data_IF_768083509304
#
_entry.id   IF_768083509304
#
_cell.length_a   1.000
_cell.length_b   1.000
_cell.length_c   1.000
_cell.angle_alpha   90.00
_cell.angle_beta   90.00
_cell.angle_gamma   90.00
#
_symmetry.space_group_name_H-M   'P 1'
#
loop_
_entity.id
_entity.type
_entity.pdbx_description
1 polymer ?
#
# COMPACT_ATOMS: atom_id res chain seq x y z
N UNK A 1 30.85 -22.64 8.30
CA UNK A 1 29.33 -23.23 8.34
C UNK A 1 29.23 -23.93 8.08
N UNK A 2 28.13 -24.62 8.76
CA UNK A 2 27.82 -25.85 8.94
C UNK A 2 27.28 -26.34 7.84
N UNK A 3 26.53 -27.20 7.10
CA UNK A 3 25.62 -27.08 6.23
C UNK A 3 24.37 -26.87 6.23
N UNK A 4 24.05 -26.78 8.24
CA UNK A 4 21.96 -25.81 8.05
C UNK A 4 22.60 -24.82 7.50
N UNK A 5 23.81 -23.55 7.88
CA UNK A 5 24.01 -22.78 7.29
C UNK A 5 24.09 -22.09 5.76
N UNK A 6 24.62 -23.11 5.33
CA UNK A 6 24.79 -23.07 3.61
C UNK A 6 23.50 -23.28 3.52
N UNK A 7 22.89 -24.06 3.77
CA UNK A 7 21.44 -24.40 3.28
C UNK A 7 20.59 -23.19 3.45
N UNK A 8 20.38 -22.69 4.28
CA UNK A 8 19.67 -21.21 4.90
C UNK A 8 20.26 -20.45 4.06
N UNK A 9 21.67 -19.95 3.99
CA UNK A 9 22.05 -18.90 3.12
C UNK A 9 21.94 -19.25 1.72
N UNK A 10 21.22 -20.44 1.55
CA UNK A 10 20.76 -20.54 -0.35
C UNK A 10 20.15 -20.04 -0.15
N UNK A 11 19.00 -20.51 0.58
CA UNK A 11 17.21 -20.63 0.42
C UNK A 11 16.88 -19.30 0.42
N UNK A 12 17.79 -18.20 1.48
CA UNK A 12 17.46 -16.67 1.46
C UNK A 12 17.84 -15.89 0.45
N UNK A 13 19.21 -16.38 0.15
CA UNK A 13 19.96 -15.32 -0.94
C UNK A 13 18.89 -15.26 -2.34
N UNK A 14 19.14 -17.30 -2.70
CA UNK A 14 19.08 -17.44 -4.11
C UNK A 14 17.36 -17.80 -4.44
N UNK A 15 16.84 -17.71 -3.25
CA UNK A 15 16.00 -18.44 -3.20
C UNK A 15 14.38 -17.16 -3.52
N UNK A 16 14.78 -16.40 -1.95
CA UNK A 16 13.94 -15.59 -1.49
C UNK A 16 13.95 -14.29 -2.45
N UNK A 17 15.24 -13.57 -2.49
CA UNK A 17 15.57 -12.40 -2.66
C UNK A 17 15.01 -11.90 -4.88
N UNK A 18 15.06 -13.01 -5.15
CA UNK A 18 14.62 -12.94 -6.27
C UNK A 18 13.75 -13.02 -6.92
N UNK A 19 13.03 -13.97 -6.56
CA UNK A 19 11.61 -14.92 -6.79
C UNK A 19 10.37 -14.22 -6.58
N UNK A 20 10.44 -13.27 -5.30
CA UNK A 20 8.97 -12.73 -5.15
C UNK A 20 8.18 -13.35 -4.19
N UNK A 21 7.05 -12.70 -3.40
CA UNK A 21 6.31 -13.33 -2.74
C UNK A 21 5.86 -14.80 -2.41
N UNK A 22 5.57 -15.47 -3.41
CA UNK A 22 5.39 -17.00 -3.41
C UNK A 22 6.29 -17.56 -3.35
N UNK A 23 7.60 -17.36 -3.17
CA UNK A 23 8.48 -18.36 -2.38
C UNK A 23 8.70 -18.00 -1.18
N UNK A 24 8.36 -16.98 -0.73
CA UNK A 24 7.89 -16.36 0.71
C UNK A 24 7.36 -17.64 1.49
N UNK A 25 6.34 -17.78 0.56
CA UNK A 25 4.86 -18.16 0.99
C UNK A 25 5.68 -20.07 1.38
N UNK A 26 6.19 -20.31 0.22
CA UNK A 26 6.04 -21.51 0.22
C UNK A 26 7.75 -21.71 1.03
N UNK A 27 8.58 -21.16 1.32
CA UNK A 27 9.41 -20.94 2.35
C UNK A 27 8.61 -21.33 3.61
N UNK A 28 7.93 -20.25 4.26
CA UNK A 28 6.76 -20.24 5.60
C UNK A 28 6.47 -21.50 5.77
N UNK A 29 5.56 -22.37 4.65
CA UNK A 29 5.38 -23.36 4.60
C UNK A 29 6.19 -24.37 4.72
N UNK A 30 7.07 -24.54 4.25
CA UNK A 30 8.90 -25.60 4.92
C UNK A 30 8.93 -25.07 5.86
N UNK A 31 8.92 -24.76 6.33
CA UNK A 31 9.13 -24.16 8.05
C UNK A 31 10.74 -23.19 8.33
N UNK A 32 10.54 -22.06 7.37
CA UNK A 32 11.87 -21.44 7.27
C UNK A 32 11.61 -20.60 8.39
N UNK A 33 10.52 -20.06 8.94
CA UNK A 33 10.43 -18.99 10.31
C UNK A 33 11.00 -20.30 11.62
N UNK A 34 10.65 -21.83 11.14
CA UNK A 34 11.37 -22.51 12.56
C UNK A 34 12.64 -22.77 12.34
N UNK A 35 13.63 -22.68 11.38
CA UNK A 35 14.91 -22.46 11.03
C UNK A 35 15.24 -21.50 11.54
N UNK A 36 14.91 -20.09 11.45
CA UNK A 36 15.09 -18.69 11.61
C UNK A 36 15.38 -18.52 13.13
N UNK A 37 14.70 -18.89 13.69
CA UNK A 37 14.30 -18.89 15.78
C UNK A 37 15.11 -20.00 15.68
N UNK A 38 15.23 -21.40 15.47
CA UNK A 38 16.31 -22.75 15.69
C UNK A 38 17.91 -21.78 16.18
N UNK A 39 18.04 -20.63 14.38
CA UNK A 39 19.45 -20.38 14.05
C UNK A 39 19.62 -19.28 15.07
N UNK A 40 18.45 -18.29 15.30
CA UNK A 40 18.69 -17.20 16.17
C UNK A 40 19.16 -17.82 17.67
N UNK A 41 18.43 -18.45 18.04
CA UNK A 41 19.19 -18.90 19.57
C UNK A 41 20.85 -19.74 19.68
N UNK A 42 21.68 -19.86 18.76
CA UNK A 42 22.73 -20.45 18.96
C UNK A 42 23.88 -19.30 18.46
N UNK A 43 24.98 -19.52 19.06
CA UNK A 43 26.22 -18.15 19.06
C UNK A 43 26.34 -18.28 17.41
N UNK A 44 26.22 -16.74 17.12
CA UNK A 44 26.15 -16.86 15.66
C UNK A 44 27.47 -16.14 15.27
N UNK A 45 28.28 -16.28 14.13
CA UNK A 45 29.28 -15.55 13.65
C UNK A 45 28.44 -14.30 12.91
N UNK A 46 29.64 -13.43 12.22
CA UNK A 46 29.20 -12.19 12.04
C UNK A 46 28.28 -12.43 10.26
N UNK A 47 28.62 -13.48 9.84
CA UNK A 47 27.96 -13.77 8.55
C UNK A 47 26.60 -14.31 8.38
N UNK A 48 26.52 -15.20 9.69
CA UNK A 48 25.05 -15.77 10.53
C UNK A 48 24.41 -14.52 10.61
N UNK A 49 24.76 -13.58 11.39
CA UNK A 49 23.71 -12.06 11.71
C UNK A 49 23.54 -11.79 10.40
N UNK A 50 24.33 -11.47 9.14
CA UNK A 50 23.96 -10.66 7.98
C UNK A 50 22.53 -11.51 7.51
N UNK A 51 22.60 -12.82 7.57
CA UNK A 51 21.84 -13.58 6.91
C UNK A 51 20.56 -13.45 7.88
N UNK A 52 20.26 -13.51 9.12
CA UNK A 52 19.29 -13.20 9.91
C UNK A 52 18.72 -12.01 9.78
N UNK A 53 19.75 -10.77 9.63
CA UNK A 53 19.21 -9.69 9.26
C UNK A 53 18.45 -9.62 7.53
N UNK A 54 19.13 -9.89 6.90
CA UNK A 54 18.23 -10.16 5.23
C UNK A 54 16.93 -11.01 5.59
N UNK A 55 17.04 -12.11 6.54
CA UNK A 55 15.84 -12.47 6.04
C UNK A 55 14.73 -11.59 7.06
N UNK A 56 14.87 -10.84 7.72
CA UNK A 56 14.04 -9.51 8.18
C UNK A 56 13.88 -8.68 6.99
N UNK A 57 14.71 -8.42 6.36
CA UNK A 57 14.03 -7.55 5.55
C UNK A 57 13.18 -7.80 4.36
N UNK A 58 13.77 -9.30 4.20
CA UNK A 58 12.66 -10.20 2.96
C UNK A 58 11.16 -9.86 3.82
N UNK A 59 11.18 -10.72 4.87
CA UNK A 59 9.79 -11.02 5.51
C UNK A 59 9.14 -9.22 5.80
N UNK A 60 9.35 -8.18 5.83
CA UNK A 60 9.48 -6.97 6.06
C UNK A 60 8.73 -6.42 4.72
N UNK A 61 9.15 -6.68 3.47
CA UNK A 61 8.93 -6.88 2.57
C UNK A 61 7.94 -7.06 2.13
N UNK A 62 7.64 -8.54 2.60
CA UNK A 62 6.90 -9.61 1.91
C UNK A 62 5.61 -9.77 3.15
N UNK A 63 5.46 -9.32 4.21
CA UNK A 63 4.24 -9.17 4.98
C UNK A 63 2.74 -8.43 4.83
N UNK A 64 2.99 -7.11 3.22
CA UNK A 64 2.10 -6.43 2.79
C UNK A 64 1.27 -7.35 1.91
N UNK A 65 1.93 -8.50 1.39
CA UNK A 65 0.98 -9.81 0.77
C UNK A 65 -0.06 -10.16 1.71
N UNK A 66 -1.64 -10.99 1.35
CA UNK A 66 -2.55 -11.52 2.01
C UNK A 66 -2.10 -12.91 2.36
N UNK A 67 -1.29 -13.42 1.27
CA UNK A 67 -1.08 -14.76 0.70
C UNK A 67 0.62 -15.02 2.07
N UNK A 68 1.18 -14.20 1.69
CA UNK A 68 2.31 -14.54 2.61
C UNK A 68 2.27 -14.17 4.13
N UNK A 69 1.09 -13.09 4.47
CA UNK A 69 0.59 -12.54 6.29
C UNK A 69 -0.24 -13.65 6.53
N UNK A 70 -0.71 -14.26 5.62
CA UNK A 70 -1.65 -15.52 6.31
C UNK A 70 -0.93 -16.81 6.59
N UNK A 71 0.28 -17.15 5.77
CA UNK A 71 1.35 -17.90 6.29
C UNK A 71 1.72 -17.63 6.98
N UNK A 72 2.58 -16.81 7.36
CA UNK A 72 3.19 -16.07 8.61
C UNK A 72 2.59 -16.36 9.16
N UNK A 73 1.51 -15.75 9.90
CA UNK A 73 0.51 -15.99 11.26
C UNK A 73 0.38 -17.32 11.20
N UNK A 74 -0.06 -18.48 10.26
CA UNK A 74 0.00 -19.70 11.00
C UNK A 74 1.39 -20.32 11.34
N UNK A 75 2.49 -20.21 10.76
CA UNK A 75 3.73 -20.53 11.01
C UNK A 75 3.98 -19.98 12.10
N UNK A 76 3.41 -18.80 12.90
CA UNK A 76 3.68 -18.62 14.16
C UNK A 76 3.01 -19.12 15.34
N UNK A 77 1.69 -19.10 14.88
CA UNK A 77 0.99 -20.36 15.97
C UNK A 77 1.66 -21.60 16.59
N UNK A 78 2.22 -22.53 15.02
CA UNK A 78 2.75 -23.31 15.04
C UNK A 78 4.33 -23.35 15.75
N UNK A 79 4.81 -22.65 16.20
CA UNK A 79 6.02 -21.93 17.12
C UNK A 79 5.85 -22.74 18.47
N UNK A 80 6.64 -23.46 18.98
CA UNK A 80 5.93 -24.34 20.18
C UNK A 80 6.95 -23.73 21.28
N UNK A 81 7.32 -22.24 21.01
CA UNK A 81 8.08 -21.75 22.06
C UNK A 81 7.90 -20.35 21.92
N UNK A 82 8.17 -18.64 22.63
CA UNK A 82 7.94 -17.98 22.74
C UNK A 82 8.95 -17.09 21.75
N UNK A 83 7.49 -15.99 20.81
CA UNK A 83 8.96 -15.01 20.16
C UNK A 83 9.07 -13.99 21.15
N UNK A 84 10.50 -14.43 21.67
CA UNK A 84 10.79 -13.55 22.71
C UNK A 84 12.05 -12.96 22.27
N UNK A 85 12.31 -11.43 22.44
CA UNK A 85 13.60 -10.67 22.04
C UNK A 85 14.72 -11.21 22.54
N UNK A 86 14.63 -12.35 23.54
CA UNK A 86 16.08 -12.25 23.97
C UNK A 86 16.85 -13.23 23.24
N UNK A 87 16.05 -14.06 22.51
CA UNK A 87 16.76 -14.58 21.04
C UNK A 87 17.43 -14.05 20.45
N UNK A 88 17.68 -12.62 20.31
CA UNK A 88 17.91 -11.67 19.12
C UNK A 88 19.15 -10.39 19.88
N UNK A 89 19.12 -10.74 21.35
CA UNK A 89 19.93 -9.26 22.32
C UNK A 89 21.44 -9.70 21.59
N UNK A 90 21.69 -10.85 21.89
CA UNK A 90 23.12 -11.21 21.54
C UNK A 90 23.80 -10.93 20.01
N UNK A 91 23.17 -10.34 19.27
CA UNK A 91 23.28 -9.88 18.21
C UNK A 91 23.33 -8.56 17.69
N UNK A 92 22.55 -7.84 18.26
CA UNK A 92 22.37 -6.16 17.49
C UNK A 92 21.38 -6.60 16.87
N UNK A 93 20.50 -7.29 16.85
CA UNK A 93 19.38 -7.45 15.52
C UNK A 93 17.95 -7.39 16.60
N UNK A 94 17.71 -7.14 17.81
CA UNK A 94 16.62 -7.09 18.55
C UNK A 94 16.00 -5.93 18.05
N UNK A 95 16.73 -4.42 17.99
CA UNK A 95 15.88 -3.56 17.89
C UNK A 95 14.86 -3.74 16.00
N UNK A 96 15.64 -4.16 15.23
CA UNK A 96 15.16 -4.33 13.97
C UNK A 96 14.56 -5.97 13.78
N UNK A 97 14.35 -6.97 15.22
CA UNK A 97 13.19 -7.68 15.08
C UNK A 97 11.94 -6.81 16.01
N UNK A 98 11.99 -6.19 16.64
CA UNK A 98 11.00 -5.44 17.22
C UNK A 98 10.22 -4.35 16.44
N UNK A 99 10.69 -3.56 15.33
CA UNK A 99 10.30 -3.01 14.66
C UNK A 99 9.48 -3.45 12.88
N UNK A 100 10.04 -4.53 13.33
CA UNK A 100 9.37 -6.14 12.02
C UNK A 100 8.08 -6.24 12.82
N UNK A 101 8.33 -6.91 14.40
CA UNK A 101 7.74 -7.16 15.20
C UNK A 101 6.01 -6.58 15.35
N UNK A 102 6.47 -5.33 15.63
CA UNK A 102 5.73 -4.20 15.98
C UNK A 102 4.68 -4.18 14.59
N UNK A 103 5.57 -3.98 13.14
CA UNK A 103 4.54 -4.08 11.80
C UNK A 103 3.98 -5.22 11.79
N UNK A 104 4.13 -6.69 11.88
CA UNK A 104 3.62 -7.56 11.88
C UNK A 104 2.37 -7.40 12.06
N UNK A 105 2.35 -7.30 13.35
CA UNK A 105 1.12 -7.01 14.51
C UNK A 105 0.13 -5.90 13.90
N UNK A 106 0.51 -4.84 12.88
CA UNK A 106 -0.41 -3.42 12.55
C UNK A 106 -0.89 -4.71 11.57
N UNK A 107 0.13 -5.58 10.90
CA UNK A 107 -0.40 -6.07 9.41
C UNK A 107 -1.68 -7.34 9.79
N UNK A 108 -1.17 -7.66 10.78
CA UNK A 108 -2.53 -9.16 11.33
C UNK A 108 -3.54 -8.48 12.09
N UNK A 109 -3.97 -7.13 12.29
CA UNK A 109 -5.05 -6.36 12.70
C UNK A 109 -5.93 -6.32 10.94
N UNK A 110 -4.96 -5.60 10.37
CA UNK A 110 -5.75 -5.29 8.75
C UNK A 110 -6.06 -6.44 8.34
N UNK A 111 -5.48 -7.62 8.15
CA UNK A 111 -5.92 -8.69 7.43
C UNK A 111 -7.21 -9.58 8.14
N UNK A 112 -7.25 -9.28 9.52
CA UNK A 112 -8.30 -9.62 9.94
C UNK A 112 -9.48 -8.60 9.65
N UNK A 113 -9.34 -7.66 10.12
CA UNK A 113 -10.22 -6.52 9.44
C UNK A 113 -10.70 -6.99 7.99
N UNK A 114 -9.94 -7.13 7.08
CA UNK A 114 -9.61 -7.27 5.66
C UNK A 114 -10.82 -9.18 5.58
N UNK A 115 -10.35 -10.13 6.46
CA UNK A 115 -10.91 -11.22 6.03
C UNK A 115 -12.52 -11.35 6.98
N UNK A 116 -12.74 -10.58 8.03
CA UNK A 116 -14.16 -10.54 8.61
C UNK A 116 -15.38 -9.71 8.04
N UNK A 117 -14.62 -8.77 6.80
CA UNK A 117 -15.36 -7.55 6.30
C UNK A 117 -16.49 -8.48 5.67
N UNK A 118 -17.69 -8.47 5.50
CA UNK A 118 -18.94 -9.05 4.45
C UNK A 118 -19.29 -8.15 3.10
N UNK A 119 -18.45 -7.30 2.70
CA UNK A 119 -18.63 -6.82 1.54
C UNK A 119 -17.65 -5.49 1.76
N UNK A 120 -16.63 -5.13 0.40
CA UNK A 120 -16.18 -4.57 0.15
C UNK A 120 -16.64 -2.70 -0.93
N UNK A 121 -16.51 -2.04 -0.07
CA UNK A 121 -17.48 -0.98 -0.62
C UNK A 121 -16.32 -0.40 -1.96
N UNK A 122 -17.20 -0.25 -2.84
CA UNK A 122 -16.83 0.30 -4.04
C UNK A 122 -17.59 1.96 -4.44
N UNK A 123 -16.91 2.67 -5.60
CA UNK A 123 -17.32 4.27 -5.67
C UNK A 123 -17.29 3.75 -7.36
N UNK A 124 -18.98 4.32 -7.79
CA UNK A 124 -18.90 4.67 -9.35
C UNK A 124 -17.78 4.79 -9.83
N UNK A 125 -17.16 4.33 -11.15
CA UNK A 125 -16.20 4.61 -12.28
C UNK A 125 -16.73 5.59 -12.52
N UNK A 126 -18.15 6.24 -13.04
CA UNK A 126 -18.52 7.46 -13.44
C UNK A 126 -17.96 8.44 -12.46
N UNK A 127 -17.06 9.25 -12.51
CA UNK A 127 -16.46 9.97 -11.72
C UNK A 127 -17.23 11.58 -11.21
N UNK A 128 -18.67 11.86 -12.39
CA UNK A 128 -19.25 12.76 -11.50
C UNK A 128 -20.43 11.85 -10.69
N UNK A 129 -20.72 10.85 -10.74
CA UNK A 129 -21.35 10.17 -10.07
C UNK A 129 -21.25 10.02 -8.58
N UNK A 130 -20.32 10.03 -8.48
CA UNK A 130 -19.67 9.61 -6.73
C UNK A 130 -20.53 8.81 -5.68
N UNK A 131 -21.54 8.10 -6.45
CA UNK A 131 -21.99 6.70 -5.67
C UNK A 131 -21.06 5.65 -4.89
N UNK A 132 -21.26 5.90 -3.59
CA UNK A 132 -20.38 4.68 -2.62
C UNK A 132 -21.58 3.25 -2.62
N UNK A 133 -21.02 2.42 -2.79
CA UNK A 133 -21.97 0.66 -2.70
C UNK A 133 -21.32 -0.30 -2.37
N UNK A 134 -21.94 -1.32 -1.82
CA UNK A 134 -21.50 -2.63 -2.07
C UNK A 134 -21.24 -2.97 -3.42
N UNK A 135 -19.85 -3.83 -3.45
CA UNK A 135 -19.43 -4.45 -4.73
C UNK A 135 -20.37 -5.36 -5.24
N UNK A 136 -21.72 -5.51 -4.93
CA UNK A 136 -21.88 -7.04 -5.45
C UNK A 136 -23.73 -5.76 -5.83
N UNK A 137 -23.37 -4.62 -5.70
CA UNK A 137 -24.31 -3.53 -6.03
C UNK A 137 -23.45 -2.72 -7.78
N UNK A 138 -22.73 -3.49 -7.96
CA UNK A 138 -22.06 -2.68 -9.17
C UNK A 138 -21.96 -3.92 -10.58
N UNK A 139 -22.43 -3.34 -11.61
CA UNK A 139 -22.12 -3.94 -12.98
C UNK A 139 -20.84 -3.78 -13.53
N UNK A 140 -19.85 -4.16 -13.93
CA UNK A 140 -18.89 -4.73 -14.60
C UNK A 140 -19.12 -4.01 -16.05
N UNK A 141 -17.85 -3.65 -16.38
CA UNK A 141 -17.85 -2.96 -18.16
C UNK A 141 -17.96 -4.37 -18.71
N UNK A 142 -18.72 -4.77 -19.61
CA UNK A 142 -18.62 -6.02 -20.57
C UNK A 142 -17.28 -5.82 -21.28
N UNK A 143 -16.81 -4.94 -21.87
CA UNK A 143 -15.09 -5.13 -22.66
C UNK A 143 -13.86 -5.17 -21.65
N UNK A 144 -13.63 -4.48 -20.39
CA UNK A 144 -12.46 -4.49 -20.09
C UNK A 144 -12.64 -5.12 -18.75
N UNK A 145 -13.66 -5.19 -18.34
CA UNK A 145 -13.86 -6.35 -17.13
C UNK A 145 -13.21 -5.37 -15.59
N UNK A 146 -12.94 -4.34 -16.12
CA UNK A 146 -11.83 -3.90 -14.89
C UNK A 146 -12.98 -2.67 -13.96
N UNK A 147 -13.82 -1.57 -15.15
CA UNK A 147 -14.36 -0.34 -14.44
C UNK A 147 -15.88 -1.09 -14.23
N UNK A 148 -16.33 -0.43 -13.02
CA UNK A 148 -17.40 -1.01 -12.26
C UNK A 148 -18.81 0.60 -12.23
N UNK A 149 -19.92 0.40 -12.57
CA UNK A 149 -20.85 1.40 -12.60
C UNK A 149 -22.33 0.72 -11.83
N UNK A 150 -22.84 1.90 -11.55
CA UNK A 150 -23.89 1.60 -10.09
C UNK A 150 -25.28 1.26 -11.53
N UNK A 151 -25.17 1.74 -12.31
CA UNK A 151 -26.00 1.64 -13.08
C UNK A 151 -25.75 2.09 -14.80
N UNK A 152 -26.38 1.64 -15.53
CA UNK A 152 -26.32 1.21 -17.51
C UNK A 152 -26.00 2.41 -17.72
N UNK A 153 -26.53 3.76 -17.72
CA UNK A 153 -26.65 5.01 -17.24
C UNK A 153 -25.49 5.60 -17.04
N UNK A 154 -24.50 5.30 -15.87
CA UNK A 154 -22.96 5.90 -15.54
C UNK A 154 -22.10 5.46 -16.53
N UNK A 155 -22.59 3.55 -16.57
CA UNK A 155 -21.42 3.20 -17.82
C UNK A 155 -21.70 4.04 -19.29
N UNK A 156 -23.15 4.57 -19.91
CA UNK A 156 -23.06 5.34 -20.76
C UNK A 156 -22.34 6.67 -20.86
N UNK A 157 -22.16 7.29 -20.03
CA UNK A 157 -21.94 8.48 -19.64
C UNK A 157 -20.73 8.56 -19.59
N UNK A 158 -20.09 7.89 -18.60
CA UNK A 158 -18.81 7.61 -18.75
C UNK A 158 -18.04 7.49 -19.63
N UNK A 159 -18.67 6.38 -20.73
CA UNK A 159 -18.41 6.23 -22.37
C UNK A 159 -18.26 7.01 -23.19
N UNK A 160 -18.98 7.78 -23.21
CA UNK A 160 -19.28 8.98 -24.15
C UNK A 160 -18.27 10.47 -23.60
N UNK A 161 -18.69 10.39 -22.21
CA UNK A 161 -17.81 11.86 -21.43
C UNK A 161 -16.78 12.22 -20.70
N UNK A 162 -16.70 10.48 -20.36
CA UNK A 162 -15.56 10.14 -19.05
C UNK A 162 -14.27 9.79 -19.36
N UNK A 163 -13.90 9.82 -20.70
CA UNK A 163 -12.77 8.70 -21.23
C UNK A 163 -12.68 7.17 -21.61
N UNK A 164 -13.38 6.69 -21.08
CA UNK A 164 -14.09 5.16 -20.51
C UNK A 164 -13.33 4.04 -22.05
N UNK A 165 -14.10 5.19 -23.18
CA UNK A 165 -14.00 4.51 -24.37
C UNK A 165 -12.93 4.13 -25.11
N UNK A 166 -11.98 5.35 -24.67
CA UNK A 166 -10.51 5.27 -25.60
C UNK A 166 -9.37 4.83 -24.36
N UNK A 167 -9.77 4.48 -22.84
CA UNK A 167 -9.35 4.02 -22.59
C UNK A 167 -9.32 2.35 -22.21
N UNK A 168 -10.39 1.57 -22.28
CA UNK A 168 -11.63 0.65 -22.41
C UNK A 168 -10.31 -0.92 -22.50
N UNK A 169 -9.36 -0.07 -23.85
CA UNK A 169 -8.69 -1.08 -24.46
C UNK A 169 -7.69 -1.68 -24.00
N UNK A 170 -6.53 -0.77 -22.76
CA UNK A 170 -5.41 -0.13 -22.51
C UNK A 170 -6.22 -1.15 -20.88
N UNK A 171 -7.21 -0.99 -20.28
CA UNK A 171 -7.64 -1.12 -19.12
C UNK A 171 -7.69 -2.95 -19.42
N UNK A 172 -8.05 -3.51 -20.33
CA UNK A 172 -7.94 -4.91 -20.74
C UNK A 172 -7.18 -5.23 -21.05
N UNK A 173 -6.40 -4.68 -21.45
CA UNK A 173 -4.45 -5.15 -22.04
C UNK A 173 -3.84 -4.80 -20.64
N UNK A 174 -3.79 -3.69 -19.65
CA UNK A 174 -3.65 -4.24 -18.62
C UNK A 174 -4.14 -5.26 -17.80
N UNK A 175 -5.65 -5.54 -17.61
CA UNK A 175 -5.48 -7.09 -16.77
C UNK A 175 -5.08 -8.15 -17.31
N UNK A 176 -4.87 -7.93 -18.43
CA UNK A 176 -4.09 -9.71 -19.28
C UNK A 176 -3.10 -9.66 -19.12
N UNK A 177 -2.54 -8.61 -18.85
CA UNK A 177 -1.08 -8.57 -19.20
C UNK A 177 0.00 -8.20 -17.67
N UNK A 178 -1.02 -8.16 -16.44
CA UNK A 178 -0.94 -7.75 -15.10
C UNK A 178 0.57 -9.03 -14.86
N UNK A 179 1.25 -8.74 -14.18
CA UNK A 179 2.57 -9.68 -14.03
C UNK A 179 2.23 -10.65 -13.49
N UNK A 180 2.43 -11.88 -13.70
CA UNK A 180 2.15 -12.91 -13.12
C UNK A 180 2.75 -13.16 -11.81
N UNK A 181 1.80 -13.68 -10.79
CA UNK A 181 2.46 -13.83 -9.85
C UNK A 181 1.46 -13.55 -8.13
N UNK A 182 1.01 -12.40 -8.41
CA UNK A 182 -0.08 -10.95 -7.65
C UNK A 182 -1.27 -11.89 -7.85
N UNK A 183 -2.18 -12.65 -7.08
CA UNK A 183 -3.60 -13.06 -6.95
C UNK A 183 -4.14 -11.63 -6.71
N UNK A 184 -5.21 -11.93 -7.51
CA UNK A 184 -6.33 -11.19 -7.42
C UNK A 184 -7.24 -10.61 -5.64
N UNK A 185 -6.87 -12.08 -4.66
CA UNK A 185 -6.72 -11.35 -3.16
C UNK A 185 -5.81 -10.53 -2.94
N UNK A 186 -4.75 -11.07 -3.22
CA UNK A 186 -3.45 -10.11 -2.49
C UNK A 186 -3.47 -8.78 -2.96
N UNK A 187 -4.11 -8.23 -4.20
CA UNK A 187 -4.35 -6.81 -4.78
C UNK A 187 -5.77 -6.35 -3.99
N UNK A 188 -6.45 -7.23 -4.09
CA UNK A 188 -7.89 -6.41 -2.87
C UNK A 188 -7.43 -6.08 -1.30
N UNK A 189 -6.34 -7.25 -1.16
CA UNK A 189 -5.87 -6.71 0.53
C UNK A 189 -4.45 -5.26 0.23
N UNK A 190 -3.90 -5.35 -0.08
CA UNK A 190 -2.58 -4.52 -0.69
C UNK A 190 -3.61 -2.80 -0.74
N UNK A 191 -4.75 -3.06 -1.89
CA UNK A 191 -5.99 -1.37 -1.18
C UNK A 191 -6.15 -1.43 -0.19
N UNK A 192 -6.32 -2.56 0.76
CA UNK A 192 -7.15 -2.12 2.20
C UNK A 192 -5.36 -1.62 2.82
N UNK A 193 -4.46 -2.17 2.87
CA UNK A 193 -3.65 -1.68 3.41
C UNK A 193 -2.93 -0.24 3.23
N UNK A 194 -3.13 0.01 1.91
CA UNK A 194 -2.36 1.58 1.87
C UNK A 194 -3.49 2.31 2.19
N UNK A 195 -4.92 2.18 2.17
CA UNK A 195 -5.73 2.86 3.25
C UNK A 195 -5.59 2.88 4.42
N UNK A 196 -5.12 1.84 5.39
CA UNK A 196 -5.16 1.85 6.36
C UNK A 196 -3.47 2.66 7.05
N UNK A 197 -3.02 2.75 6.00
CA UNK A 197 -1.37 3.23 6.07
C UNK A 197 -1.82 4.96 5.50
N UNK A 198 -3.31 5.09 4.92
CA UNK A 198 -3.53 6.65 4.55
C UNK A 198 -4.35 7.06 5.64
N UNK A 199 -5.01 6.37 6.46
CA UNK A 199 -5.65 6.76 7.30
C UNK A 199 -4.80 6.89 8.30
N UNK A 200 -4.07 6.46 9.34
CA UNK A 200 -2.48 6.46 10.24
C UNK A 200 -1.67 7.97 9.49
N UNK A 201 -1.56 7.87 8.34
CA UNK A 201 -0.39 9.04 7.69
C UNK A 201 -1.65 10.43 7.43
N UNK A 202 -2.42 10.44 7.31
CA UNK A 202 -3.78 11.36 7.05
C UNK A 202 -3.11 12.70 7.14
N UNK A 203 -3.01 13.17 8.24
CA UNK A 203 -2.23 14.44 8.75
C UNK A 203 -0.87 14.96 8.04
N UNK A 204 -0.31 14.07 8.38
CA UNK A 204 1.24 14.35 7.50
C UNK A 204 0.66 14.16 6.08
N UNK A 205 0.00 13.63 4.98
CA UNK A 205 -0.18 13.52 4.03
C UNK A 205 -0.59 15.08 3.60
N UNK A 206 -1.86 15.28 4.53
CA UNK A 206 -2.17 16.87 4.19
C UNK A 206 -1.22 17.91 3.89
N UNK A 207 -0.18 18.13 5.32
CA UNK A 207 0.96 19.13 5.41
C UNK A 207 1.65 18.79 4.28
N UNK A 208 1.98 17.58 3.96
CA UNK A 208 3.07 17.83 2.56
C UNK A 208 1.98 18.01 1.47
N UNK A 209 1.00 17.87 1.08
CA UNK A 209 0.48 18.10 -0.11
C UNK A 209 -0.16 19.78 -0.26
N UNK A 210 -0.13 20.38 1.04
CA UNK A 210 -0.19 21.96 1.38
C UNK A 210 1.37 22.47 0.97
N UNK A 211 2.49 21.56 1.60
CA UNK A 211 3.75 22.28 1.11
C UNK A 211 3.83 21.79 -0.61
N UNK A 212 3.76 21.05 -1.32
CA UNK A 212 3.57 20.39 -1.78
C UNK A 212 2.72 21.55 -3.16
N UNK A 213 1.77 21.91 -3.19
CA UNK A 213 0.99 23.10 -3.84
C UNK A 213 1.82 24.43 -3.80
N UNK A 214 2.02 24.84 -2.93
CA UNK A 214 2.90 26.41 -2.75
C UNK A 214 4.18 26.46 -3.48
N UNK A 215 4.53 24.59 -3.97
CA UNK A 215 6.05 24.50 -4.50
C UNK A 215 5.50 24.48 -5.95
N UNK A 216 4.89 23.83 -6.31
CA UNK A 216 4.03 23.86 -7.67
C UNK A 216 3.04 24.37 -7.95
N UNK A 217 3.12 26.17 -7.80
CA UNK A 217 1.88 27.02 -8.54
C UNK A 217 0.80 26.78 -9.54
N UNK A 218 1.44 25.71 -10.28
CA UNK A 218 0.48 25.22 -11.30
C UNK A 218 -0.74 24.81 -11.16
N UNK A 219 -1.84 24.88 -11.75
CA UNK A 219 -2.89 24.10 -11.41
C UNK A 219 -2.78 22.72 -12.33
N UNK A 220 -1.92 22.72 -13.20
CA UNK A 220 -1.96 21.70 -13.93
C UNK A 220 -0.96 20.17 -13.29
N UNK A 221 -0.15 20.33 -12.05
CA UNK A 221 0.58 19.52 -11.43
C UNK A 221 -0.72 19.11 -10.69
N UNK A 222 -1.25 17.72 -10.86
CA UNK A 222 -1.93 16.90 -9.42
C UNK A 222 -0.79 16.26 -8.64
N UNK A 223 -0.88 16.29 -7.67
CA UNK A 223 0.03 15.89 -6.71
C UNK A 223 -0.93 14.04 -6.40
N UNK A 224 0.35 13.53 -6.28
CA UNK A 224 -0.39 12.11 -5.86
C UNK A 224 0.57 11.17 -4.73
N UNK A 225 0.25 10.75 -3.92
CA UNK A 225 0.46 10.02 -2.33
C UNK A 225 1.09 8.78 -3.04
N UNK A 226 2.71 8.54 -2.47
CA UNK A 226 3.12 7.59 -2.83
C UNK A 226 3.50 7.12 -1.49
N UNK A 227 2.94 5.79 -1.44
CA UNK A 227 3.15 4.62 -0.30
C UNK A 227 4.50 4.19 -0.84
N UNK A 228 5.79 3.74 -0.20
CA UNK A 228 6.79 3.14 -0.72
C UNK A 228 7.32 2.29 0.76
N UNK A 229 6.91 0.95 -0.01
CA UNK A 229 7.19 -0.76 0.52
C UNK A 229 8.39 -1.13 0.25
N UNK A 230 9.10 -0.40 -1.06
CA UNK A 230 10.30 -1.04 -1.33
C UNK A 230 11.64 -0.87 -0.27
N UNK A 231 11.08 0.08 0.47
CA UNK A 231 12.55 0.30 1.43
C UNK A 231 12.52 -1.15 2.79
N UNK A 232 13.72 -1.18 2.87
CA UNK A 232 14.24 -2.30 4.11
C UNK A 232 13.57 -1.33 5.29
N UNK A 233 13.41 -2.29 6.12
CA UNK A 233 13.08 -1.63 7.99
C UNK A 233 11.94 -0.54 8.13
N UNK A 234 11.46 -0.04 7.12
CA UNK A 234 10.53 0.79 7.16
C UNK A 234 9.20 -0.04 6.94
N UNK A 235 7.90 0.57 7.39
CA UNK A 235 6.59 -0.16 7.19
C UNK A 235 5.90 0.20 6.11
N UNK A 236 6.10 1.90 6.01
CA UNK A 236 5.40 1.92 4.54
C UNK A 236 6.27 3.77 4.49
N UNK A 237 6.96 3.69 3.65
CA UNK A 237 7.24 5.79 3.67
C UNK A 237 6.34 6.07 2.49
N UNK A 238 5.93 7.22 3.02
CA UNK A 238 5.08 8.03 2.63
C UNK A 238 5.31 9.82 1.78
N UNK A 239 5.11 9.95 0.80
CA UNK A 239 5.36 11.29 0.48
C UNK A 239 4.68 11.46 -0.82
N UNK A 240 4.27 12.80 -0.87
CA UNK A 240 3.49 13.70 -2.02
C UNK A 240 4.40 13.98 -3.08
N UNK A 241 4.48 13.26 -4.08
CA UNK A 241 5.12 13.92 -5.47
C UNK A 241 4.03 14.75 -6.49
N UNK A 242 4.78 15.43 -7.21
CA UNK A 242 4.32 15.80 -8.40
C UNK A 242 4.02 14.73 -9.93
N UNK A 243 2.68 14.70 -10.33
CA UNK A 243 2.80 13.85 -11.35
C UNK A 243 3.32 14.58 -13.07
N UNK A 244 4.62 14.50 -13.10
CA UNK A 244 5.82 14.68 -13.97
C UNK A 244 6.08 14.50 -14.46
N UNK A 245 6.29 13.86 -15.69
CA UNK A 245 6.78 12.99 -16.80
C UNK A 245 6.37 11.31 -16.58
N UNK A 246 5.42 11.06 -16.18
CA UNK A 246 4.44 9.87 -15.73
C UNK A 246 4.99 8.85 -17.16
N UNK A 247 4.70 7.95 -16.44
CA UNK A 247 4.32 5.91 -17.22
C UNK A 247 2.80 6.57 -17.67
N UNK A 248 3.41 6.04 -19.39
CA UNK A 248 1.72 6.31 -20.25
C UNK A 248 0.96 5.25 -19.27
N UNK A 249 0.98 4.18 -18.38
CA UNK A 249 0.26 3.54 -18.09
C UNK A 249 -1.06 4.47 -16.98
N UNK A 250 -0.32 5.28 -16.38
CA UNK A 250 -1.21 6.02 -15.77
C UNK A 250 -2.74 7.08 -15.93
N UNK A 251 -1.89 7.36 -17.43
CA UNK A 251 -2.42 8.80 -17.93
C UNK A 251 -4.42 8.66 -18.01
N UNK A 252 -5.18 7.26 -17.74
CA UNK A 252 -5.99 7.30 -17.44
C UNK A 252 -6.31 7.60 -15.55
N UNK A 253 -5.49 7.14 -15.26
CA UNK A 253 -5.99 7.96 -13.64
C UNK A 253 -5.86 8.93 -13.66
N UNK A 254 -4.74 9.67 -13.89
CA UNK A 254 -4.81 11.10 -14.18
C UNK A 254 -5.63 12.01 -14.73
N UNK A 255 -5.87 11.68 -15.81
CA UNK A 255 -7.56 12.17 -16.58
C UNK A 255 -8.50 12.33 -15.21
N UNK A 256 -8.76 11.40 -15.13
CA UNK A 256 -10.21 10.73 -14.35
C UNK A 256 -10.16 11.34 -12.78
N UNK A 257 -8.77 11.52 -12.27
CA UNK A 257 -8.64 12.29 -10.38
C UNK A 257 -8.44 13.60 -11.18
N UNK A 258 -8.27 14.19 -12.42
CA UNK A 258 -8.77 16.02 -12.63
C UNK A 258 -10.44 16.29 -13.02
N UNK A 259 -10.80 15.19 -13.71
CA UNK A 259 -12.21 15.25 -13.89
C UNK A 259 -13.55 14.84 -12.42
N UNK A 260 -12.36 14.73 -11.53
CA UNK A 260 -13.27 14.03 -10.20
C UNK A 260 -13.74 15.17 -9.88
N UNK A 261 -12.75 16.76 -9.67
CA UNK A 261 -13.38 17.76 -9.09
C UNK A 261 -12.83 17.65 -7.82
N UNK A 262 -11.79 16.58 -7.79
CA UNK A 262 -10.89 16.51 -6.55
C UNK A 262 -11.51 15.55 -5.41
N UNK A 263 -12.30 15.25 -5.48
CA UNK A 263 -12.87 14.13 -5.16
C UNK A 263 -12.23 12.63 -5.25
N UNK A 264 -11.35 11.93 -6.21
CA UNK A 264 -10.48 11.31 -6.61
C UNK A 264 -9.06 11.77 -6.38
N UNK A 265 -7.97 10.78 -5.18
CA UNK A 265 -6.81 11.55 -5.38
C UNK A 265 -5.60 10.06 -5.52
N UNK A 266 -4.35 10.68 -6.24
CA UNK A 266 -3.96 9.37 -7.22
C UNK A 266 -3.37 8.87 -5.87
N UNK A 267 -3.52 7.21 -5.21
CA UNK A 267 -2.54 6.85 -4.49
C UNK A 267 -1.14 5.45 -5.00
N UNK A 268 -0.38 5.81 -5.18
CA UNK A 268 1.05 4.91 -5.85
C UNK A 268 1.16 4.09 -4.41
N UNK A 269 1.17 3.06 -4.91
CA UNK A 269 1.89 1.96 -3.85
C UNK A 269 3.05 1.34 -4.78
N UNK A 270 4.27 1.52 -4.34
CA UNK A 270 5.70 1.32 -4.74
C UNK A 270 6.13 0.08 -4.28
N UNK A 271 6.73 -1.31 -4.86
CA UNK A 271 6.97 -2.48 -3.72
C UNK A 271 8.28 -2.79 -4.85
N UNK A 272 9.06 -3.66 -3.95
CA UNK A 272 10.01 -4.16 -4.21
C UNK A 272 9.84 -5.96 -4.53
N UNK A 273 9.76 -5.99 -5.70
CA UNK A 273 9.81 -7.42 -5.95
C UNK A 273 11.00 -8.08 -7.37
N UNK A 274 11.22 -9.11 -6.98
CA UNK A 274 12.38 -9.97 -7.48
C UNK A 274 13.37 -8.91 -7.89
N UNK A 275 14.01 -7.22 -7.56
CA UNK A 275 15.39 -7.17 -7.58
C UNK A 275 14.54 -5.88 -8.39
N UNK A 276 13.25 -5.90 -9.40
CA UNK A 276 12.43 -4.80 -9.81
C UNK A 276 11.81 -4.24 -8.43
N UNK A 277 11.55 -2.52 -9.15
CA UNK A 277 10.45 -1.96 -8.45
C UNK A 277 9.25 -1.74 -9.12
N UNK A 278 7.90 -2.26 -8.86
CA UNK A 278 6.47 -2.08 -9.30
C UNK A 278 5.63 -1.06 -8.35
N UNK A 279 5.07 -0.82 -9.63
CA UNK A 279 4.02 0.64 -8.69
C UNK A 279 3.09 0.33 -9.47
N UNK A 280 1.97 0.46 -8.23
CA UNK A 280 0.57 0.01 -8.58
C UNK A 280 -0.13 1.42 -8.13
N UNK A 281 -1.12 2.01 -8.69
CA UNK A 281 -1.64 2.50 -8.80
C UNK A 281 -3.23 2.22 -7.85
N UNK A 282 -3.43 2.80 -6.84
CA UNK A 282 -4.53 2.63 -6.10
C UNK A 282 -5.55 4.12 -5.62
N UNK A 283 -6.43 4.82 -6.99
CA UNK A 283 -7.63 5.37 -6.66
C UNK A 283 -8.25 4.97 -5.40
N UNK A 284 -8.08 5.97 -4.71
CA UNK A 284 -9.21 6.66 -3.44
C UNK A 284 -9.66 8.05 -3.28
N UNK A 285 -10.93 7.45 -3.14
CA UNK A 285 -11.95 8.46 -2.41
C UNK A 285 -11.29 8.84 -1.32
N UNK A 286 -10.95 9.29 -0.88
CA UNK A 286 -10.29 9.59 0.56
C UNK A 286 -10.10 11.08 1.24
N UNK A 287 -10.50 11.95 0.39
CA UNK A 287 -10.98 12.97 1.46
C UNK A 287 -12.28 13.89 0.55
N UNK A 288 -13.21 14.09 1.42
CA UNK A 288 -14.81 14.91 0.51
C UNK A 288 -13.87 16.13 -0.06
N UNK A 289 -14.93 17.23 -1.05
CA UNK A 289 -14.60 17.66 -1.79
C UNK A 289 -13.56 19.54 -0.63
N UNK A 290 -14.16 19.49 0.44
CA UNK A 290 -14.32 19.91 1.48
C UNK A 290 -13.07 20.14 2.14
N UNK A 291 -12.35 19.12 2.13
CA UNK A 291 -10.61 18.66 2.61
C UNK A 291 -9.76 19.14 1.96
N UNK A 292 -10.12 18.56 0.13
CA UNK A 292 -9.66 19.60 -1.23
C UNK A 292 -9.77 21.15 -0.79
N UNK A 293 -10.61 21.60 -0.98
CA UNK A 293 -10.75 22.75 -0.87
C UNK A 293 -9.67 23.37 0.24
N UNK A 294 -9.67 23.33 1.19
CA UNK A 294 -8.96 23.41 3.01
C UNK A 294 -7.79 23.57 2.39
N UNK A 295 -7.36 22.55 1.87
CA UNK A 295 -5.81 22.40 1.68
C UNK A 295 -5.24 23.35 0.40
N UNK A 296 -6.05 23.91 -0.60
CA UNK A 296 -5.92 25.16 -1.14
C UNK A 296 -6.10 26.22 -0.88
N UNK A 297 -6.71 26.27 0.26
CA UNK A 297 -6.98 27.61 0.57
C UNK A 297 -5.66 27.79 1.62
N UNK A 298 -5.07 26.68 2.42
CA UNK A 298 -4.05 26.32 3.15
C UNK A 298 -2.90 27.12 2.58
N UNK A 299 -2.54 25.96 1.16
CA UNK A 299 -1.53 26.72 0.18
C UNK A 299 -1.40 27.67 0.12
N UNK A 300 -2.86 28.70 -0.53
CA UNK A 300 -2.35 30.18 -0.81
C UNK A 300 -1.82 31.66 0.22
N UNK A 301 -2.31 31.16 1.46
CA UNK A 301 -2.10 31.98 2.60
C UNK A 301 -1.16 31.93 2.92
N UNK A 302 -0.13 32.60 2.74
CA UNK A 302 1.01 33.27 3.36
C UNK A 302 1.56 33.46 4.68
N UNK A 303 0.10 33.28 5.18
CA UNK A 303 0.40 34.16 6.67
C UNK A 303 0.65 33.06 7.77
N UNK A 304 0.77 31.23 7.01
CA UNK A 304 1.35 30.49 7.96
C UNK A 304 2.43 29.80 7.84
N UNK A 305 3.10 30.51 7.40
CA UNK A 305 4.78 30.48 7.43
C UNK A 305 5.64 30.22 8.52
N UNK A 306 4.54 31.12 9.34
CA UNK A 306 5.40 31.40 11.30
C UNK A 306 4.96 30.20 12.11
N UNK A 307 4.18 29.38 12.16
CA UNK A 307 3.39 28.66 13.02
C UNK A 307 3.05 27.09 12.68
N UNK A 308 4.22 25.87 12.60
CA UNK A 308 3.86 24.78 12.26
C UNK A 308 2.74 23.93 13.39
N UNK A 309 2.72 24.68 14.60
CA UNK A 309 1.69 24.58 15.72
C UNK A 309 0.29 24.73 15.56
N UNK A 310 0.36 25.72 15.40
CA UNK A 310 -1.06 26.39 14.91
C UNK A 310 -2.26 25.93 13.51
N UNK A 311 -0.86 24.95 12.27
CA UNK A 311 -1.64 24.59 10.90
C UNK A 311 -2.01 23.15 11.53
N UNK A 312 -0.99 22.37 12.66
CA UNK A 312 -1.17 21.21 13.16
C UNK A 312 -2.78 21.17 13.60
N UNK A 313 -2.72 21.97 14.50
CA UNK A 313 -4.35 22.47 15.15
C UNK A 313 -5.18 22.40 14.80
N UNK A 314 -5.02 23.46 13.28
CA UNK A 314 -6.77 23.62 12.38
C UNK A 314 -6.66 22.41 11.55
N UNK A 315 -5.62 21.69 11.07
CA UNK A 315 -5.63 20.58 10.49
C UNK A 315 -6.39 19.10 10.52
N UNK A 316 -6.21 19.46 12.32
CA UNK A 316 -7.29 18.58 13.55
C UNK A 316 -8.71 18.81 13.32
N UNK A 317 -8.70 20.14 13.61
CA UNK A 317 -10.13 20.68 13.62
C UNK A 317 -10.57 20.90 12.33
N UNK A 318 -10.26 20.72 11.24
CA UNK A 318 -11.17 20.62 9.92
C UNK A 318 -11.75 18.57 10.14
N UNK A 319 -10.32 18.04 10.05
CA UNK A 319 -10.56 16.64 10.12
C UNK A 319 -11.59 15.78 10.94
N UNK A 320 -11.32 16.52 12.06
CA UNK A 320 -13.00 16.45 12.91
C UNK A 320 -14.00 16.23 12.34
N UNK A 321 -14.36 17.55 11.82
CA UNK A 321 -15.78 17.94 11.28
C UNK A 321 -16.05 16.89 10.18
N UNK A 322 -14.56 16.42 9.07
CA UNK A 322 -15.23 15.81 7.97
C UNK A 322 -15.33 14.06 8.25
N UNK A 323 -14.78 13.91 9.27
CA UNK A 323 -15.27 12.14 10.16
C UNK A 323 -16.71 11.59 10.49
N UNK A 324 -17.19 12.86 10.74
CA UNK A 324 -18.83 12.72 10.83
C UNK A 324 -19.11 12.36 9.93
N UNK A 325 -19.21 12.36 8.52
CA UNK A 325 -19.58 11.71 7.17
C UNK A 325 -18.82 10.53 6.68
N UNK A 326 -17.90 9.61 6.92
CA UNK A 326 -17.49 8.41 6.35
C UNK A 326 -17.52 7.22 6.85
N UNK A 327 -18.85 6.86 6.82
CA UNK A 327 -19.04 5.50 7.34
C UNK A 327 -19.99 4.56 6.10
#
# INVERSE_FOLDING_TARGET
MDLFDTCFDTIVRYVMIPFGHNLVTEALRAGILRAFFARARRQCTLQVQHLLDSTIVIFTASVIYLSVLSQMHDSIKDLKFPVNQDSFKGFGLSTKWEVFWAMLQQRFDAMKAYLTRKSVSKACDNVACGVILPRTRFQHCKGCLTSIYCSASCQATDWRQGGHRDACESLLQLRLGEPEGVSSRDKSFLRVLVHADYLEMKQTIIIQEVYHRRTFSSPDVLPYVLFDYSRPYVPCFVTVGAVSGLASTWKHHVSRARESGRRMRLHVMQVADGGCTQEWVFPLRTAGPEVALAVEHLAINRAVDLMSREMAARIEGILSLAAVEIH
#
